data_IF_912210646828
#
_entry.id   IF_912210646828
#
_cell.length_a   1.000
_cell.length_b   1.000
_cell.length_c   1.000
_cell.angle_alpha   90.00
_cell.angle_beta   90.00
_cell.angle_gamma   90.00
#
_symmetry.space_group_name_H-M   'P 1'
#
loop_
_entity.id
_entity.type
_entity.pdbx_description
1 polymer ?
#
# COMPACT_ATOMS: atom_id res chain seq x y z
N UNK A 1 -12.55 5.30 -11.87
CA UNK A 1 -11.36 4.32 -12.58
C UNK A 1 -12.06 3.82 -14.23
N UNK A 2 -13.11 3.35 -14.70
CA UNK A 2 -13.54 3.55 -16.15
C UNK A 2 -13.73 4.78 -16.94
N UNK A 3 -14.46 6.08 -16.35
CA UNK A 3 -13.91 7.21 -16.53
C UNK A 3 -12.97 7.64 -17.27
N UNK A 4 -11.85 7.61 -16.31
CA UNK A 4 -10.56 8.05 -16.50
C UNK A 4 -10.28 7.72 -17.44
N UNK A 5 -10.24 5.69 -17.29
CA UNK A 5 -9.59 5.22 -18.68
C UNK A 5 -9.94 5.50 -19.81
N UNK A 6 -11.68 6.21 -19.98
CA UNK A 6 -12.03 6.10 -21.36
C UNK A 6 -11.80 7.78 -21.70
N UNK A 7 -11.48 8.58 -20.88
CA UNK A 7 -10.70 9.88 -20.82
C UNK A 7 -9.17 9.96 -21.27
N UNK A 8 -8.66 8.28 -21.23
CA UNK A 8 -7.32 8.22 -21.38
C UNK A 8 -6.23 8.58 -20.51
N UNK A 9 -6.96 8.37 -19.36
CA UNK A 9 -5.81 8.13 -18.25
C UNK A 9 -4.87 6.54 -17.93
N UNK A 10 -4.08 6.59 -17.59
CA UNK A 10 -3.48 5.55 -16.53
C UNK A 10 -4.13 5.39 -15.97
N UNK A 11 -4.56 4.46 -15.35
CA UNK A 11 -5.22 4.27 -14.08
C UNK A 11 -4.76 2.99 -13.08
N UNK A 12 -3.82 3.60 -12.14
CA UNK A 12 -3.78 2.61 -10.78
C UNK A 12 -5.16 2.78 -9.84
N UNK A 13 -5.26 1.27 -9.05
CA UNK A 13 -6.43 1.90 -8.19
C UNK A 13 -5.76 0.67 -7.00
N UNK A 14 -5.82 1.44 -5.79
CA UNK A 14 -5.35 0.82 -4.65
C UNK A 14 -6.41 -0.30 -3.74
N UNK A 15 -6.30 -1.19 -4.53
CA UNK A 15 -7.49 -2.84 -4.25
C UNK A 15 -7.86 -2.75 -2.38
N UNK A 16 -6.72 -2.76 -1.92
CA UNK A 16 -6.48 -2.87 -0.21
C UNK A 16 -6.56 -1.80 0.59
N UNK A 17 -6.72 -0.60 0.12
CA UNK A 17 -7.13 0.96 0.57
C UNK A 17 -8.69 0.94 0.04
N UNK A 18 -9.66 -0.10 -0.71
CA UNK A 18 -10.83 0.09 -1.16
C UNK A 18 -11.42 -0.87 -0.87
N UNK A 19 -13.22 -0.73 -0.47
CA UNK A 19 -14.15 -1.49 -0.12
C UNK A 19 -14.78 -1.64 -0.97
N UNK A 20 -16.12 -2.78 -1.16
CA UNK A 20 -17.37 -3.24 -1.85
C UNK A 20 -18.00 -3.56 -0.22
N UNK A 21 -19.62 -3.17 -1.12
CA UNK A 21 -20.52 -3.60 -0.08
C UNK A 21 -20.60 -5.21 0.82
N UNK A 22 -19.80 -5.71 -0.01
CA UNK A 22 -20.05 -7.09 0.67
C UNK A 22 -18.01 -7.91 -0.45
N UNK A 23 -17.70 -9.00 0.37
CA UNK A 23 -16.42 -9.19 -0.48
C UNK A 23 -16.50 -9.19 -1.76
N UNK A 24 -17.33 -10.64 -1.98
CA UNK A 24 -17.84 -10.42 -3.55
C UNK A 24 -18.35 -8.95 -4.62
N UNK A 25 -18.73 -8.50 -3.82
CA UNK A 25 -18.93 -7.11 -4.75
C UNK A 25 -17.90 -6.22 -5.23
N UNK A 26 -16.88 -6.13 -3.70
CA UNK A 26 -15.74 -5.40 -3.92
C UNK A 26 -14.76 -6.64 -5.14
N UNK A 27 -14.73 -7.68 -5.36
CA UNK A 27 -14.35 -8.50 -5.96
C UNK A 27 -14.28 -8.84 -7.39
N UNK A 28 -15.92 -8.90 -7.57
CA UNK A 28 -16.43 -8.31 -9.23
C UNK A 28 -16.22 -6.91 -9.78
N UNK A 29 -16.07 -5.75 -8.61
CA UNK A 29 -15.99 -4.23 -9.15
C UNK A 29 -14.10 -4.89 -9.31
N UNK A 30 -13.07 -5.42 -8.97
CA UNK A 30 -12.37 -5.39 -8.86
C UNK A 30 -11.74 -5.83 -10.46
N UNK A 31 -12.11 -7.26 -10.44
CA UNK A 31 -12.38 -8.13 -12.12
C UNK A 31 -12.57 -7.17 -13.07
N UNK A 32 -13.26 -6.15 -12.82
CA UNK A 32 -14.03 -5.04 -13.72
C UNK A 32 -13.42 -4.70 -14.35
N UNK A 33 -12.35 -3.41 -13.17
CA UNK A 33 -11.81 -2.48 -13.55
C UNK A 33 -10.23 -2.97 -14.47
N UNK A 34 -9.72 -4.32 -14.11
CA UNK A 34 -8.63 -4.94 -14.24
C UNK A 34 -9.19 -5.62 -15.72
N UNK A 35 -10.47 -6.08 -16.42
CA UNK A 35 -10.36 -6.13 -17.64
C UNK A 35 -10.68 -5.06 -18.08
N UNK A 36 -11.19 -3.59 -18.07
CA UNK A 36 -10.78 -2.60 -18.86
C UNK A 36 -9.62 -1.96 -18.84
N UNK A 37 -8.30 -2.54 -18.04
CA UNK A 37 -7.15 -2.17 -18.61
C UNK A 37 -6.60 -1.27 -17.22
N UNK A 38 -7.29 -1.15 -16.41
CA UNK A 38 -6.71 -0.15 -14.88
C UNK A 38 -5.54 -1.53 -14.23
N UNK A 39 -4.32 -0.79 -13.11
CA UNK A 39 -3.81 -1.71 -12.94
C UNK A 39 -4.49 -1.73 -11.49
N UNK A 40 -4.20 -3.05 -10.17
CA UNK A 40 -3.99 -3.26 -9.50
C UNK A 40 -3.09 -2.67 -8.21
N UNK A 41 -3.21 -1.90 -7.29
CA UNK A 41 -2.06 -1.51 -6.62
C UNK A 41 -2.47 -2.13 -5.23
N UNK A 42 -1.30 -2.40 -3.85
CA UNK A 42 -1.53 -1.92 -2.50
C UNK A 42 -1.12 -0.59 -2.29
N UNK A 43 -1.27 -0.08 -0.86
CA UNK A 43 -0.83 1.02 -0.75
C UNK A 43 -0.07 1.14 -0.55
N UNK A 44 0.70 0.35 0.35
CA UNK A 44 2.43 0.07 0.55
C UNK A 44 3.20 0.12 -0.81
N UNK A 45 2.58 -0.69 -2.32
CA UNK A 45 3.48 -0.57 -3.43
C UNK A 45 3.38 1.37 -3.75
N UNK A 46 2.59 1.98 -3.70
CA UNK A 46 2.09 3.41 -4.19
C UNK A 46 3.48 4.41 -2.63
N UNK A 47 3.35 3.95 -1.74
CA UNK A 47 4.37 4.25 -0.84
C UNK A 47 5.94 4.38 -1.89
N UNK A 48 6.20 2.68 -1.81
CA UNK A 48 7.51 2.58 -1.90
C UNK A 48 7.47 3.23 -3.64
N UNK A 49 6.62 3.58 -4.23
CA UNK A 49 6.64 4.45 -5.40
C UNK A 49 7.60 6.32 -5.12
N UNK A 50 6.70 6.25 -4.34
CA UNK A 50 7.58 7.93 -3.62
C UNK A 50 8.44 7.74 -2.87
N UNK A 51 9.07 6.44 -2.49
CA UNK A 51 10.37 6.62 -1.52
C UNK A 51 11.10 5.28 -1.94
N UNK A 52 11.77 5.51 -3.21
CA UNK A 52 12.35 4.27 -3.78
C UNK A 52 13.12 3.29 -2.68
N UNK A 53 13.71 4.36 -2.14
CA UNK A 53 15.07 4.07 -0.89
C UNK A 53 14.62 4.98 0.27
N UNK A 54 15.52 4.22 1.42
CA UNK A 54 15.83 4.92 2.43
C UNK A 54 16.28 6.39 2.99
N UNK A 55 17.13 6.67 1.71
CA UNK A 55 17.65 7.86 1.86
C UNK A 55 16.43 9.26 0.69
N UNK A 56 15.61 8.68 0.17
CA UNK A 56 15.02 9.39 -0.04
C UNK A 56 14.08 10.80 0.35
N UNK A 57 13.80 11.91 0.35
CA UNK A 57 13.96 13.15 1.22
C UNK A 57 12.40 13.02 2.17
N UNK A 58 11.73 12.08 0.83
CA UNK A 58 9.99 11.68 1.33
C UNK A 58 9.81 10.60 2.80
N UNK A 59 10.98 10.21 3.05
CA UNK A 59 11.02 8.49 3.44
C UNK A 59 10.77 8.85 4.81
N UNK A 60 11.08 10.38 5.60
CA UNK A 60 11.51 10.43 6.91
C UNK A 60 9.78 10.73 7.67
N UNK A 61 8.94 10.80 6.23
CA UNK A 61 7.36 11.07 6.30
C UNK A 61 6.56 9.94 6.57
N UNK A 62 7.10 8.95 5.68
CA UNK A 62 6.37 7.94 5.19
C UNK A 62 6.49 6.90 5.82
N UNK A 63 8.10 6.81 6.67
CA UNK A 63 8.53 5.62 7.40
C UNK A 63 7.58 5.93 8.95
N UNK A 64 6.96 6.57 9.23
CA UNK A 64 6.32 6.50 10.60
C UNK A 64 4.61 5.66 10.49
N UNK A 65 4.21 6.11 8.87
CA UNK A 65 2.79 5.48 8.75
C UNK A 65 3.15 3.89 8.33
N UNK A 66 3.95 3.33 7.70
CA UNK A 66 4.67 2.74 7.67
C UNK A 66 4.79 1.45 8.63
N UNK A 67 5.12 2.15 9.80
CA UNK A 67 5.30 1.57 11.24
C UNK A 67 3.93 1.48 11.88
N UNK A 68 3.17 2.13 11.59
CA UNK A 68 1.77 2.10 12.01
C UNK A 68 0.41 1.53 11.92
N UNK A 69 0.89 1.12 9.89
CA UNK A 69 -0.33 0.75 9.01
C UNK A 69 0.37 -0.78 8.15
N UNK A 70 1.90 -1.18 8.59
CA UNK A 70 2.25 -1.99 7.67
C UNK A 70 2.48 -3.42 7.99
N UNK A 71 1.76 -3.69 8.78
CA UNK A 71 1.16 -4.97 9.79
C UNK A 71 2.57 -5.78 9.81
N UNK A 72 2.59 -6.66 8.95
CA UNK A 72 3.69 -7.58 9.49
C UNK A 72 4.96 -7.21 9.74
N UNK A 73 5.39 -5.87 9.20
CA UNK A 73 6.63 -4.88 8.69
C UNK A 73 7.05 -4.20 10.29
N UNK A 74 5.71 -3.65 10.81
CA UNK A 74 5.77 -3.08 11.50
C UNK A 74 5.89 -4.56 13.00
N UNK A 75 6.09 -5.44 13.02
CA UNK A 75 5.52 -6.68 14.55
C UNK A 75 7.31 -7.07 14.34
N UNK A 76 7.82 -7.00 12.77
CA UNK A 76 8.96 -7.46 12.42
C UNK A 76 10.05 -6.07 13.16
N UNK A 77 9.55 -5.20 12.88
CA UNK A 77 10.52 -4.00 13.54
C UNK A 77 10.80 -3.82 15.12
N UNK A 78 9.21 -3.79 15.33
CA UNK A 78 8.91 -4.14 17.40
C UNK A 78 10.07 -5.26 17.80
N UNK A 79 9.80 -6.78 17.49
CA UNK A 79 10.28 -8.00 17.44
C UNK A 79 11.85 -7.51 17.55
N UNK A 80 12.42 -6.54 16.57
CA UNK A 80 13.89 -6.86 16.34
C UNK A 80 14.40 -5.72 17.44
N UNK A 81 13.36 -4.82 17.67
CA UNK A 81 14.08 -3.46 18.48
C UNK A 81 14.23 -4.00 19.96
N UNK A 82 13.12 -5.18 20.74
CA UNK A 82 13.26 -5.58 21.64
C UNK A 82 13.90 -6.61 21.76
N UNK A 83 14.81 -7.40 20.96
CA UNK A 83 16.09 -8.31 20.81
C UNK A 83 17.32 -7.23 20.89
N UNK A 84 17.39 -6.35 20.68
CA UNK A 84 18.52 -5.72 20.28
C UNK A 84 19.13 -5.89 21.56
N UNK A 85 20.45 -6.32 21.14
CA UNK A 85 21.68 -6.48 22.91
C UNK A 85 21.75 -5.12 23.48
N UNK A 86 21.44 -4.93 24.49
CA UNK A 86 21.40 -3.39 24.91
C UNK A 86 20.00 -2.32 25.52
N UNK A 87 19.34 -3.36 25.32
CA UNK A 87 17.85 -2.34 25.68
C UNK A 87 17.37 -3.74 27.36
N UNK A 88 17.80 -4.55 27.15
CA UNK A 88 17.55 -5.77 28.52
C UNK A 88 18.48 -5.24 29.84
N UNK A 89 17.90 -3.68 30.58
CA UNK A 89 19.13 -3.41 31.65
C UNK A 89 17.76 -3.12 32.64
#
# INVERSE_FOLDING_TARGET
>A
VLSALKDGYQVYFIADASGGLSPESHERACQRMIQAGAIPMSWFAVAAEWTPDNTAPEYPAMYPIALQHGGGVQWAVEYILANLPGQQS
#
